data_IF_964909509797
#
_entry.id   IF_964909509797
#
_cell.length_a   1.000
_cell.length_b   1.000
_cell.length_c   1.000
_cell.angle_alpha   90.00
_cell.angle_beta   90.00
_cell.angle_gamma   90.00
#
_symmetry.space_group_name_H-M   'P 1'
#
loop_
_entity.id
_entity.type
_entity.pdbx_description
1 polymer ?
#
# COMPACT_ATOMS: atom_id res chain seq x y z
N UNK A 1 -18.99 -11.81 6.87
CA UNK A 1 -19.17 -10.54 6.05
C UNK A 1 -17.86 -10.08 5.50
N UNK A 2 -16.76 -9.48 5.94
CA UNK A 2 -15.12 -9.14 5.34
C UNK A 2 -14.59 -10.29 4.41
N UNK A 3 -14.75 -11.57 4.78
CA UNK A 3 -14.65 -12.63 3.74
C UNK A 3 -15.25 -12.88 3.09
N UNK A 4 -16.78 -12.64 2.55
CA UNK A 4 -17.81 -12.69 1.87
C UNK A 4 -16.98 -11.20 0.47
N UNK A 5 -16.79 -10.19 1.53
CA UNK A 5 -16.42 -8.88 0.36
C UNK A 5 -15.23 -9.28 -0.58
N UNK A 6 -13.95 -9.96 0.51
CA UNK A 6 -13.00 -10.25 -0.02
C UNK A 6 -13.06 -11.20 -1.21
N UNK A 7 -13.91 -12.16 -1.17
CA UNK A 7 -13.73 -12.89 -2.41
C UNK A 7 -14.75 -12.57 -3.48
N UNK A 8 -15.30 -11.20 -3.06
CA UNK A 8 -16.44 -10.68 -4.53
C UNK A 8 -15.12 -9.91 -4.93
N UNK A 9 -14.07 -9.49 -4.53
CA UNK A 9 -13.49 -8.45 -4.99
C UNK A 9 -11.90 -8.94 -5.40
N UNK A 10 -11.38 -10.04 -5.67
CA UNK A 10 -10.92 -12.00 -6.11
C UNK A 10 -10.97 -13.02 -6.40
N UNK A 11 -11.57 -13.20 -7.14
CA UNK A 11 -12.43 -14.75 -7.22
C UNK A 11 -11.42 -15.55 -7.41
N UNK A 12 -10.26 -15.82 -7.71
CA UNK A 12 -9.53 -16.46 -7.91
C UNK A 12 -8.19 -16.19 -5.94
N UNK A 13 -8.56 -15.98 -5.57
CA UNK A 13 -7.98 -15.85 -3.89
C UNK A 13 -8.89 -17.56 -3.61
N UNK A 14 -8.15 -18.38 -2.96
CA UNK A 14 -8.38 -19.20 -2.36
C UNK A 14 -9.16 -18.63 -0.89
N UNK A 15 -10.48 -19.71 -0.56
CA UNK A 15 -11.36 -19.38 0.70
C UNK A 15 -10.00 -19.36 2.02
N UNK A 16 -9.32 -20.38 2.39
CA UNK A 16 -8.32 -20.78 3.15
C UNK A 16 -7.31 -19.14 3.12
N UNK A 17 -6.50 -19.03 1.98
CA UNK A 17 -5.58 -17.16 2.02
C UNK A 17 -6.83 -16.17 2.56
N UNK A 18 -8.23 -16.10 2.24
CA UNK A 18 -8.97 -15.41 2.95
C UNK A 18 -9.55 -15.42 3.98
N UNK A 19 -9.61 -16.55 4.60
CA UNK A 19 -9.40 -16.71 6.10
C UNK A 19 -8.23 -16.31 6.91
N UNK A 20 -6.88 -16.35 6.33
CA UNK A 20 -5.67 -16.38 7.24
C UNK A 20 -5.59 -14.78 6.51
N UNK A 21 -5.82 -13.84 5.89
CA UNK A 21 -5.97 -13.01 5.38
C UNK A 21 -6.38 -11.99 6.45
N UNK A 22 -7.78 -12.75 6.59
CA UNK A 22 -8.85 -11.90 7.03
C UNK A 22 -8.18 -12.00 8.89
N UNK A 23 -7.57 -13.06 9.75
CA UNK A 23 -7.34 -13.23 11.10
C UNK A 23 -5.92 -12.52 10.83
N UNK A 24 -5.12 -11.94 9.73
CA UNK A 24 -3.97 -11.44 10.43
C UNK A 24 -4.07 -9.78 9.94
N UNK A 25 -5.77 -9.35 9.78
CA UNK A 25 -5.62 -7.97 9.81
C UNK A 25 -5.53 -7.20 10.77
N UNK A 26 -4.34 -6.08 10.91
CA UNK A 26 -4.04 -5.52 11.98
C UNK A 26 -4.46 -3.68 11.69
N UNK A 27 -4.66 -3.43 12.86
CA UNK A 27 -4.85 -1.87 13.16
C UNK A 27 -3.66 -1.14 13.22
N UNK A 28 -3.41 -0.68 12.17
CA UNK A 28 -2.18 0.03 11.90
C UNK A 28 -2.52 1.87 11.72
N UNK A 29 -3.48 2.36 12.76
CA UNK A 29 -3.30 4.08 12.30
C UNK A 29 -2.30 4.59 13.52
N UNK A 30 -1.36 5.10 13.03
CA UNK A 30 -0.54 6.04 14.14
C UNK A 30 -1.03 7.83 14.51
N UNK A 31 -1.75 7.87 15.38
CA UNK A 31 -2.23 8.65 15.53
C UNK A 31 -1.52 9.54 17.02
N UNK A 32 -1.69 10.65 17.13
CA UNK A 32 -1.35 11.08 18.29
C UNK A 32 -2.20 12.34 18.88
N UNK A 33 -2.75 12.70 20.17
CA UNK A 33 -3.65 13.64 20.38
C UNK A 33 -3.03 13.87 21.56
N UNK A 34 -2.59 15.53 22.14
CA UNK A 34 -2.06 16.10 22.91
C UNK A 34 -2.92 17.00 23.48
N UNK A 35 -3.21 17.33 24.73
CA UNK A 35 -3.98 18.29 25.44
C UNK A 35 -5.59 18.82 24.90
N UNK A 36 -6.17 17.57 24.49
CA UNK A 36 -7.34 17.79 23.71
C UNK A 36 -8.15 18.70 24.55
N UNK A 37 -8.43 18.33 25.48
CA UNK A 37 -9.35 19.51 26.66
C UNK A 37 -8.75 20.47 26.86
N UNK A 38 -7.67 20.71 26.74
CA UNK A 38 -7.31 22.49 26.48
C UNK A 38 -7.30 23.16 24.68
N UNK A 39 -8.59 23.32 24.01
CA UNK A 39 -8.80 23.49 23.18
C UNK A 39 -7.21 24.77 22.08
N UNK A 40 -7.20 26.01 23.06
CA UNK A 40 -5.78 26.61 22.71
C UNK A 40 -4.58 25.81 22.60
N UNK A 41 -4.57 25.07 23.46
CA UNK A 41 -3.19 24.01 23.63
C UNK A 41 -3.42 22.53 22.14
N UNK A 42 -4.53 21.94 22.27
CA UNK A 42 -4.69 20.69 21.44
C UNK A 42 -4.17 20.99 20.19
N UNK A 43 -3.20 19.53 19.86
CA UNK A 43 -2.38 19.48 18.85
C UNK A 43 -2.89 17.72 18.50
N UNK A 44 -3.04 17.51 17.06
CA UNK A 44 -3.13 16.35 16.70
C UNK A 44 -1.92 15.95 15.73
N UNK A 45 -1.37 14.56 15.39
CA UNK A 45 0.03 14.20 14.79
C UNK A 45 -0.98 13.11 13.96
N UNK A 46 -1.23 13.02 13.05
CA UNK A 46 -1.38 11.82 11.64
C UNK A 46 -0.23 11.31 11.23
N UNK A 47 0.14 10.16 11.25
CA UNK A 47 1.40 9.64 10.90
C UNK A 47 1.16 8.69 10.04
N UNK A 48 2.43 8.56 9.63
CA UNK A 48 2.69 7.46 8.59
C UNK A 48 3.61 6.62 9.04
N UNK A 49 4.64 7.07 9.93
CA UNK A 49 5.71 6.36 10.07
C UNK A 49 5.66 5.87 11.27
N UNK A 50 6.08 4.23 11.96
CA UNK A 50 5.87 3.71 13.20
C UNK A 50 6.78 4.88 14.07
N UNK A 51 6.38 4.59 15.50
CA UNK A 51 6.76 5.58 16.61
C UNK A 51 8.00 4.22 16.69
N UNK A 52 8.84 3.78 16.30
CA UNK A 52 10.47 3.32 16.66
C UNK A 52 11.59 3.81 15.72
N UNK A 53 12.81 4.16 16.97
CA UNK A 53 13.46 4.18 16.12
C UNK A 53 14.45 4.37 14.33
N UNK A 54 14.29 2.98 14.12
CA UNK A 54 14.33 2.70 12.82
C UNK A 54 13.65 3.53 12.29
N UNK A 55 12.42 4.21 12.21
CA UNK A 55 11.78 5.17 11.09
C UNK A 55 12.27 6.78 11.18
N UNK A 56 13.03 6.35 12.34
CA UNK A 56 13.64 7.94 12.57
C UNK A 56 14.65 8.26 11.27
N UNK A 57 15.07 9.06 10.24
CA UNK A 57 15.39 9.84 9.25
C UNK A 57 15.35 11.01 9.09
N UNK A 58 16.07 11.65 8.64
CA UNK A 58 16.29 13.04 7.94
C UNK A 58 16.13 13.14 6.37
N UNK A 59 15.84 13.89 5.82
CA UNK A 59 16.15 14.68 4.32
C UNK A 59 17.11 14.21 3.93
N UNK A 60 18.38 14.21 4.76
CA UNK A 60 20.00 13.81 4.36
C UNK A 60 19.85 12.19 4.24
N UNK A 61 18.93 11.46 4.64
CA UNK A 61 19.29 10.16 5.34
C UNK A 61 20.46 9.93 6.05
N UNK A 62 20.83 10.72 7.22
CA UNK A 62 21.65 10.67 7.89
C UNK A 62 22.24 9.22 8.84
N UNK A 63 21.17 8.39 8.56
CA UNK A 63 21.33 7.43 9.33
C UNK A 63 21.98 6.43 8.57
N UNK A 64 22.02 6.57 7.11
CA UNK A 64 22.91 5.64 6.30
C UNK A 64 24.55 5.09 6.47
N UNK A 65 24.83 6.08 7.00
CA UNK A 65 26.20 6.23 7.78
C UNK A 65 26.73 6.05 8.98
N UNK A 66 25.82 5.13 9.78
CA UNK A 66 25.58 5.22 11.20
C UNK A 66 26.80 3.45 11.49
N UNK A 67 28.03 3.67 12.42
CA UNK A 67 28.34 2.51 12.59
C UNK A 67 26.65 1.60 13.59
N UNK A 68 27.09 0.30 13.29
CA UNK A 68 25.72 -0.63 13.74
C UNK A 68 26.40 -0.95 15.04
N UNK A 69 26.84 -0.37 15.61
CA UNK A 69 27.14 -0.43 17.47
C UNK A 69 25.28 -0.29 17.93
N UNK A 70 25.65 -1.14 18.91
CA UNK A 70 24.43 -0.66 20.29
C UNK A 70 24.40 1.13 20.48
N UNK A 71 25.39 1.63 20.66
CA UNK A 71 25.29 2.69 21.02
C UNK A 71 24.93 3.87 20.01
N UNK A 72 25.20 3.24 18.52
CA UNK A 72 24.69 4.41 17.31
C UNK A 72 22.85 3.87 17.32
N UNK A 73 22.16 2.64 18.00
CA UNK A 73 20.76 2.37 17.93
C UNK A 73 20.23 3.43 19.32
N UNK A 74 21.35 3.78 19.96
CA UNK A 74 20.41 4.56 20.82
C UNK A 74 19.11 5.61 20.69
N UNK A 75 18.12 5.65 21.70
CA UNK A 75 17.17 6.74 21.47
C UNK A 75 17.60 7.43 20.86
N UNK A 76 17.10 8.43 20.43
CA UNK A 76 17.09 9.67 19.21
C UNK A 76 18.25 9.49 18.53
N UNK A 77 18.46 8.48 18.36
CA UNK A 77 20.66 8.49 17.08
C UNK A 77 19.67 8.72 16.18
N UNK A 78 18.84 8.40 15.70
CA UNK A 78 17.97 8.00 13.81
C UNK A 78 18.03 6.30 13.81
N UNK A 79 17.78 5.82 12.49
CA UNK A 79 17.30 5.10 12.13
C UNK A 79 18.48 3.98 12.13
N UNK A 80 18.67 2.77 12.78
CA UNK A 80 19.68 1.67 12.50
C UNK A 80 19.72 1.14 11.43
N UNK A 81 19.05 1.38 10.44
CA UNK A 81 19.02 0.75 9.21
C UNK A 81 19.74 1.32 8.21
N UNK A 82 20.17 0.69 7.18
CA UNK A 82 20.94 1.09 6.13
C UNK A 82 20.07 1.31 4.91
N UNK A 83 19.19 1.05 4.65
CA UNK A 83 17.94 1.90 4.08
C UNK A 83 17.30 3.10 4.32
N UNK A 84 17.34 4.07 3.46
CA UNK A 84 16.67 5.05 3.90
C UNK A 84 15.19 5.37 3.68
N UNK A 85 14.84 5.89 5.03
CA UNK A 85 12.96 5.53 5.22
C UNK A 85 12.70 7.12 5.00
N UNK A 86 11.70 6.97 4.23
CA UNK A 86 10.90 8.35 4.11
C UNK A 86 9.14 8.04 4.36
N UNK A 87 8.40 9.05 5.35
CA UNK A 87 7.09 9.44 5.62
C UNK A 87 6.60 9.80 5.62
N UNK A 88 5.44 10.57 5.55
CA UNK A 88 4.68 11.54 5.56
C UNK A 88 3.89 11.48 7.19
N UNK A 89 4.31 13.01 7.79
CA UNK A 89 3.12 12.91 8.79
C UNK A 89 3.00 14.32 9.13
N UNK A 90 1.59 14.21 9.70
CA UNK A 90 0.91 15.76 9.47
C UNK A 90 0.59 16.61 11.05
N UNK A 91 0.85 17.20 11.59
CA UNK A 91 0.96 18.01 12.68
C UNK A 91 -0.67 18.81 12.43
N UNK A 92 -1.71 18.67 12.79
CA UNK A 92 -2.97 19.31 13.25
C UNK A 92 -3.86 20.20 14.11
N UNK A 93 -4.18 21.01 13.57
CA UNK A 93 -4.62 21.75 15.25
C UNK A 93 -6.03 22.25 14.15
N UNK A 94 -7.06 22.39 15.28
CA UNK A 94 -8.91 23.04 15.18
C UNK A 94 -9.62 21.90 15.05
N UNK A 95 -10.77 22.02 14.26
CA UNK A 95 -11.91 21.42 14.36
C UNK A 95 -11.52 19.88 14.37
N UNK A 96 -10.89 19.35 13.13
CA UNK A 96 -10.37 18.29 12.54
C UNK A 96 -10.23 17.39 13.81
N UNK A 97 -9.33 17.82 15.28
CA UNK A 97 -9.18 17.41 16.62
C UNK A 97 -10.57 16.58 17.16
N UNK A 98 -11.90 16.76 16.70
CA UNK A 98 -13.23 16.44 17.06
C UNK A 98 -12.66 14.83 16.77
N UNK A 99 -12.71 14.76 15.52
CA UNK A 99 -13.13 13.23 14.49
C UNK A 99 -11.57 12.63 15.36
N UNK A 100 -10.62 12.58 15.44
CA UNK A 100 -9.04 12.36 15.94
C UNK A 100 -9.68 11.84 17.19
N UNK A 101 -10.44 12.63 18.09
CA UNK A 101 -10.87 12.26 19.67
C UNK A 101 -11.69 10.97 19.65
N UNK A 102 -12.47 10.93 18.88
CA UNK A 102 -13.72 10.17 18.60
C UNK A 102 -13.30 9.17 18.08
N UNK A 103 -12.64 8.95 17.16
CA UNK A 103 -11.58 7.59 16.87
C UNK A 103 -11.30 6.82 17.87
N UNK A 104 -9.87 7.36 18.78
CA UNK A 104 -9.50 7.24 19.55
C UNK A 104 -10.48 6.84 20.87
N UNK A 105 -11.41 7.57 21.40
CA UNK A 105 -12.29 7.28 22.47
C UNK A 105 -13.17 6.25 21.95
N UNK A 106 -14.16 5.89 20.83
CA UNK A 106 -14.30 4.57 20.74
C UNK A 106 -13.65 3.63 21.10
N UNK A 107 -12.52 3.75 20.01
CA UNK A 107 -11.55 2.01 20.40
C UNK A 107 -11.41 2.16 21.82
N UNK A 108 -11.14 3.36 22.46
CA UNK A 108 -10.65 3.07 24.00
C UNK A 108 -11.79 2.42 24.79
N UNK A 109 -12.82 2.95 24.46
CA UNK A 109 -13.95 2.48 25.06
C UNK A 109 -14.79 1.17 24.95
N UNK A 110 -14.15 0.66 23.56
CA UNK A 110 -14.43 -0.89 23.90
C UNK A 110 -13.28 -1.53 24.67
N UNK A 111 -12.36 -1.67 24.95
CA UNK A 111 -11.31 -1.89 25.33
C UNK A 111 -11.23 -1.59 26.88
N UNK A 112 -11.70 -0.51 27.44
CA UNK A 112 -11.60 -0.29 28.68
C UNK A 112 -12.98 -0.34 29.56
N UNK A 113 -14.31 -0.08 28.30
CA UNK A 113 -15.95 0.18 29.10
C UNK A 113 -15.81 1.74 29.42
N UNK A 114 -14.79 2.86 29.52
CA UNK A 114 -14.33 3.81 29.63
C UNK A 114 -14.88 4.88 28.95
N UNK A 115 -16.33 5.78 28.45
CA UNK A 115 -16.56 6.68 28.02
C UNK A 115 -15.82 8.19 27.75
N UNK A 116 -14.47 8.14 27.12
CA UNK A 116 -14.30 9.53 26.99
C UNK A 116 -14.67 10.34 26.27
N UNK A 117 -15.67 10.07 25.74
CA UNK A 117 -16.41 11.17 24.81
C UNK A 117 -17.71 12.11 26.09
N UNK A 118 -17.86 11.12 26.98
CA UNK A 118 -19.18 11.92 27.97
C UNK A 118 -17.85 12.56 29.05
N UNK A 119 -17.27 11.38 29.62
CA UNK A 119 -15.85 11.88 30.57
C UNK A 119 -15.15 13.18 30.36
N UNK A 120 -14.58 13.53 29.43
CA UNK A 120 -14.14 14.85 28.86
C UNK A 120 -14.77 16.31 27.96
N UNK A 121 -16.07 15.99 28.33
CA UNK A 121 -17.05 16.54 27.70
C UNK A 121 -16.50 16.72 26.20
N UNK A 122 -16.56 16.08 25.60
CA UNK A 122 -15.84 16.00 24.39
C UNK A 122 -16.44 17.22 23.19
N UNK A 123 -18.40 16.86 23.44
CA UNK A 123 -19.01 17.63 22.27
C UNK A 123 -18.85 19.38 22.83
N UNK A 124 -18.32 19.62 24.32
CA UNK A 124 -17.80 21.01 24.64
C UNK A 124 -16.60 21.69 23.86
N UNK A 125 -15.97 20.44 24.22
CA UNK A 125 -14.35 20.83 23.52
C UNK A 125 -14.24 21.12 22.01
N UNK A 126 -14.93 20.54 21.40
CA UNK A 126 -15.10 20.55 20.01
C UNK A 126 -15.66 21.84 19.39
N UNK A 127 -16.23 22.54 20.21
CA UNK A 127 -17.13 23.89 20.01
C UNK A 127 -16.14 24.71 20.22
N UNK A 128 -14.60 24.47 21.31
CA UNK A 128 -14.02 25.48 21.10
C UNK A 128 -12.51 25.63 20.68
N UNK A 129 -12.57 24.29 19.54
CA UNK A 129 -11.41 23.86 19.10
C UNK A 129 -11.28 25.27 17.94
N UNK A 130 -10.35 26.16 17.60
CA UNK A 130 -10.14 26.47 15.88
C UNK A 130 -8.85 26.31 15.50
N UNK A 131 -8.39 26.73 14.91
CA UNK A 131 -7.01 26.62 13.77
C UNK A 131 -6.02 27.34 14.24
N UNK A 132 -4.73 27.04 14.45
CA UNK A 132 -3.96 28.13 14.85
C UNK A 132 -2.76 28.49 13.76
N UNK A 133 -3.08 29.65 13.26
CA UNK A 133 -2.43 30.06 12.09
C UNK A 133 -0.87 30.00 12.24
N UNK A 134 -0.71 29.69 13.37
CA UNK A 134 1.14 30.11 14.04
C UNK A 134 1.88 28.44 13.12
N UNK A 135 1.01 27.03 13.15
CA UNK A 135 1.59 26.41 12.60
C UNK A 135 0.99 26.04 11.26
N UNK A 136 0.69 26.95 10.60
CA UNK A 136 0.46 27.02 9.01
C UNK A 136 -0.96 27.90 8.41
N UNK A 137 -1.26 27.48 7.02
CA UNK A 137 -2.33 28.09 6.75
C UNK A 137 -3.31 27.17 6.82
N UNK A 138 -4.53 27.71 7.13
CA UNK A 138 -5.79 27.01 7.46
C UNK A 138 -6.31 26.68 5.82
N UNK A 139 -6.58 25.06 5.78
CA UNK A 139 -7.21 24.51 4.80
C UNK A 139 -8.40 24.03 5.45
N UNK A 140 -9.22 23.36 4.22
CA UNK A 140 -10.12 22.14 4.69
C UNK A 140 -9.03 20.74 4.76
N UNK A 141 -9.71 19.90 5.92
CA UNK A 141 -9.20 18.83 5.62
C UNK A 141 -10.56 17.81 6.13
N UNK A 142 -10.02 16.85 5.86
CA UNK A 142 -11.06 15.57 6.48
C UNK A 142 -10.27 14.36 6.33
N UNK A 143 -11.04 13.42 7.77
CA UNK A 143 -10.04 12.49 8.23
C UNK A 143 -10.93 11.32 7.85
N UNK A 144 -9.99 10.06 7.43
CA UNK A 144 -10.38 9.17 6.21
C UNK A 144 -10.18 7.83 6.99
N UNK A 145 -10.67 6.49 7.54
CA UNK A 145 -10.54 5.81 7.92
C UNK A 145 -10.29 4.23 6.85
N UNK A 146 -10.19 3.29 7.09
CA UNK A 146 -10.66 2.02 6.37
C UNK A 146 -10.39 1.09 8.11
N UNK A 147 -12.31 0.73 8.24
CA UNK A 147 -12.35 0.17 9.47
C UNK A 147 -13.44 -1.01 9.11
N UNK A 148 -13.02 -1.98 8.81
CA UNK A 148 -14.13 -3.08 8.15
C UNK A 148 -15.29 -3.38 9.60
N UNK A 149 -14.81 -3.78 10.41
CA UNK A 149 -15.66 -4.04 11.54
C UNK A 149 -16.60 -2.94 11.86
N UNK A 150 -16.18 -2.01 11.56
CA UNK A 150 -17.34 -1.17 11.65
C UNK A 150 -18.07 -0.04 10.30
N UNK A 151 -17.66 -1.07 9.72
CA UNK A 151 -17.96 -1.08 7.96
C UNK A 151 -17.82 0.89 7.85
N UNK A 152 -16.64 0.76 7.77
CA UNK A 152 -15.84 2.05 7.54
C UNK A 152 -14.85 2.06 6.18
N UNK A 153 -15.33 2.27 4.99
CA UNK A 153 -14.80 2.72 3.66
C UNK A 153 -13.95 3.86 3.00
N UNK A 154 -13.77 4.59 4.13
CA UNK A 154 -13.82 6.11 3.46
C UNK A 154 -12.76 6.47 3.25
N UNK A 155 -11.88 5.84 3.02
CA UNK A 155 -10.38 5.91 2.43
C UNK A 155 -10.61 5.34 0.96
N UNK A 156 -11.72 4.23 0.68
CA UNK A 156 -11.83 3.64 -0.95
C UNK A 156 -12.44 4.19 -1.24
N UNK A 157 -13.81 4.76 -1.07
CA UNK A 157 -14.46 6.13 -1.15
C UNK A 157 -14.13 6.97 -1.93
N UNK A 158 -12.96 7.67 -1.06
CA UNK A 158 -12.50 8.94 -1.43
C UNK A 158 -11.40 8.89 -2.58
N UNK A 159 -10.48 7.82 -2.60
CA UNK A 159 -9.56 7.48 -3.80
C UNK A 159 -10.36 6.89 -5.10
N UNK A 160 -11.26 6.43 -4.93
CA UNK A 160 -12.44 6.09 -6.56
C UNK A 160 -13.00 7.71 -6.79
N UNK A 161 -13.61 8.43 -5.78
CA UNK A 161 -13.64 9.91 -6.81
C UNK A 161 -12.79 10.50 -6.66
N UNK A 162 -11.88 10.90 -6.21
CA UNK A 162 -10.38 11.47 -6.60
C UNK A 162 -10.02 11.16 -8.10
N UNK A 163 -9.96 9.62 -8.55
CA UNK A 163 -9.55 9.37 -9.44
C UNK A 163 -10.84 9.36 -10.79
N UNK A 164 -11.59 9.09 -10.05
CA UNK A 164 -13.05 9.68 -11.29
C UNK A 164 -12.88 11.25 -11.24
N UNK A 165 -12.30 12.08 -10.83
CA UNK A 165 -12.44 13.63 -11.06
C UNK A 165 -11.11 14.03 -11.72
N UNK A 166 -10.31 12.88 -11.67
CA UNK A 166 -8.82 13.16 -12.34
C UNK A 166 -9.07 13.72 -13.71
N UNK A 167 -8.40 14.71 -14.43
CA UNK A 167 -8.78 15.77 -15.21
C UNK A 167 -7.20 15.34 -16.15
N UNK A 168 -6.24 15.89 -15.42
CA UNK A 168 -4.57 15.89 -16.19
C UNK A 168 -3.72 14.70 -15.84
N UNK A 169 -3.82 14.65 -14.37
CA UNK A 169 -2.93 13.55 -13.61
C UNK A 169 -3.33 13.36 -12.02
N UNK A 170 -2.57 11.93 -12.19
CA UNK A 170 -2.77 11.33 -10.57
C UNK A 170 -1.33 11.08 -10.28
N UNK A 171 -0.96 11.49 -9.14
CA UNK A 171 0.51 11.07 -8.45
C UNK A 171 -0.24 10.14 -6.81
N UNK A 172 0.44 9.13 -6.89
CA UNK A 172 -0.19 8.40 -5.98
C UNK A 172 1.70 7.98 -5.23
N UNK A 173 2.28 8.23 -3.57
CA UNK A 173 3.02 8.45 -3.28
C UNK A 173 2.69 7.26 -1.79
N UNK A 174 3.16 6.28 -2.35
CA UNK A 174 2.58 4.95 -1.04
C UNK A 174 3.77 3.68 -1.06
N UNK A 175 3.85 3.24 0.26
CA UNK A 175 4.14 1.91 0.43
C UNK A 175 3.75 1.14 -0.49
N UNK A 176 3.05 1.29 -0.95
CA UNK A 176 2.12 -0.48 -1.52
C UNK A 176 1.30 0.10 -2.87
N UNK A 177 1.41 -0.47 -3.68
CA UNK A 177 0.61 0.06 -5.24
C UNK A 177 -0.30 -1.29 -5.41
N UNK A 178 -1.20 -1.31 -4.96
CA UNK A 178 -2.06 -2.89 -4.67
C UNK A 178 -3.12 -3.19 -4.91
N UNK A 179 -4.05 -2.20 -5.56
CA UNK A 179 -5.12 -2.37 -5.44
C UNK A 179 -6.06 -2.13 -6.85
N UNK A 180 -6.20 -3.37 -7.78
CA UNK A 180 -6.61 -3.44 -8.76
C UNK A 180 -7.83 -2.37 -9.27
N UNK A 181 -8.45 -2.58 -8.57
CA UNK A 181 -9.81 -1.92 -9.05
C UNK A 181 -9.36 -0.14 -8.82
N UNK A 182 -8.85 0.50 -8.69
CA UNK A 182 -8.51 1.52 -8.84
C UNK A 182 -7.62 1.97 -10.38
N UNK A 183 -6.84 0.45 -10.34
CA UNK A 183 -6.06 0.84 -12.01
C UNK A 183 -6.95 0.47 -12.87
N UNK A 184 -8.26 -0.16 -12.85
CA UNK A 184 -9.54 -0.39 -13.52
C UNK A 184 -10.25 0.75 -13.64
N UNK A 185 -10.54 1.54 -12.61
CA UNK A 185 -10.73 2.92 -12.53
C UNK A 185 -10.20 3.81 -13.39
N UNK A 186 -8.77 3.77 -13.44
CA UNK A 186 -8.01 4.73 -14.17
C UNK A 186 -8.07 4.37 -15.57
N UNK A 187 -8.06 3.27 -16.33
CA UNK A 187 -7.90 3.23 -17.66
C UNK A 187 -9.56 3.34 -17.90
N UNK A 188 -10.61 2.72 -17.20
CA UNK A 188 -12.72 3.41 -17.52
C UNK A 188 -12.20 4.81 -17.73
N UNK A 189 -11.62 5.79 -16.83
CA UNK A 189 -12.00 7.16 -17.00
C UNK A 189 -10.98 7.66 -18.08
N UNK A 190 -9.47 7.29 -18.33
CA UNK A 190 -9.08 7.30 -19.62
C UNK A 190 -9.68 7.61 -20.89
N UNK A 191 -10.25 6.15 -21.03
CA UNK A 191 -10.90 5.89 -22.25
C UNK A 191 -12.04 6.69 -22.00
N UNK A 192 -12.68 7.11 -21.48
CA UNK A 192 -14.37 7.67 -21.14
C UNK A 192 -13.89 9.46 -21.92
N UNK A 193 -12.59 10.11 -21.14
CA UNK A 193 -12.17 10.98 -21.67
C UNK A 193 -12.59 11.30 -22.76
N UNK A 194 -11.69 10.06 -23.66
CA UNK A 194 -11.08 10.28 -25.14
C UNK A 194 -12.65 10.36 -25.36
N UNK A 195 -13.40 9.16 -24.95
CA UNK A 195 -14.68 8.92 -25.99
C UNK A 195 -15.48 9.97 -25.77
N UNK A 196 -15.80 11.23 -24.73
CA UNK A 196 -16.50 12.14 -25.02
C UNK A 196 -15.52 13.24 -25.26
N UNK A 197 -14.85 13.50 -26.28
CA UNK A 197 -13.87 14.26 -27.41
C UNK A 197 -12.51 15.19 -26.87
N UNK A 198 -11.77 14.25 -25.89
CA UNK A 198 -10.68 15.00 -25.05
C UNK A 198 -9.77 14.46 -26.36
N UNK A 199 -9.69 15.68 -26.80
CA UNK A 199 -8.00 15.82 -27.83
C UNK A 199 -7.03 15.80 -27.01
N UNK A 200 -6.39 15.01 -27.52
CA UNK A 200 -5.09 14.77 -26.70
C UNK A 200 -4.12 15.35 -27.36
N UNK A 201 -3.95 15.94 -28.67
CA UNK A 201 -3.24 16.83 -29.07
C UNK A 201 -3.33 18.57 -28.01
N UNK A 202 -4.46 18.89 -27.75
CA UNK A 202 -4.69 19.70 -27.31
C UNK A 202 -4.42 19.74 -25.58
N UNK A 203 -5.11 18.60 -25.19
CA UNK A 203 -5.06 18.79 -23.86
C UNK A 203 -4.13 17.40 -23.14
N UNK A 204 -3.40 16.69 -23.83
CA UNK A 204 -2.83 15.65 -23.74
C UNK A 204 -3.16 14.17 -23.02
N UNK A 205 -2.66 13.37 -22.27
CA UNK A 205 -3.00 12.23 -21.91
C UNK A 205 -2.95 12.08 -20.40
N UNK A 206 -4.15 11.81 -19.49
CA UNK A 206 -4.29 11.88 -18.17
C UNK A 206 -2.90 10.55 -17.76
N UNK A 207 -1.92 11.47 -17.14
CA UNK A 207 -0.84 10.60 -16.53
C UNK A 207 -1.20 10.52 -15.29
N UNK A 208 -0.27 9.29 -14.78
CA UNK A 208 -0.08 8.26 -13.73
C UNK A 208 1.26 8.30 -13.53
N UNK A 209 1.57 8.95 -11.74
CA UNK A 209 2.50 8.91 -11.21
C UNK A 209 2.78 7.89 -9.93
N UNK A 210 3.47 7.30 -9.87
CA UNK A 210 3.59 6.32 -9.10
C UNK A 210 5.12 6.21 -8.33
N UNK A 211 5.35 6.80 -7.30
CA UNK A 211 6.15 5.81 -6.05
C UNK A 211 5.91 5.48 -5.37
N UNK A 212 6.30 4.11 -5.31
CA UNK A 212 5.92 3.18 -4.59
C UNK A 212 7.15 1.98 -4.13
N UNK A 213 6.97 1.09 -3.08
CA UNK A 213 7.76 0.05 -2.92
C UNK A 213 8.20 -1.04 -3.68
N UNK A 214 9.52 -0.87 -4.73
CA UNK A 214 9.63 -2.28 -6.01
C UNK A 214 10.70 -2.79 -5.42
N UNK A 215 11.04 -3.33 -4.12
CA UNK A 215 11.69 -4.62 -3.39
C UNK A 215 10.99 -6.04 -3.66
N UNK A 216 11.62 -6.72 -4.48
CA UNK A 216 11.64 -8.24 -4.53
C UNK A 216 11.77 -8.95 -3.21
N UNK A 217 11.93 -8.27 -2.49
CA UNK A 217 12.18 -8.75 -0.82
C UNK A 217 10.87 -8.99 -0.17
N UNK A 218 9.55 -8.37 -0.52
CA UNK A 218 8.23 -8.56 -0.30
C UNK A 218 7.36 -9.96 -0.96
N UNK A 219 8.19 -10.79 -1.26
CA UNK A 219 7.83 -12.15 -1.93
C UNK A 219 6.39 -12.59 -1.00
N UNK A 220 5.18 -11.54 -0.93
CA UNK A 220 4.03 -12.28 -0.65
C UNK A 220 2.57 -12.11 -1.66
N UNK A 221 1.37 -12.16 -0.74
CA UNK A 221 0.06 -11.86 -1.70
C UNK A 221 0.47 -10.40 -2.20
N UNK A 222 0.91 -9.60 -1.36
CA UNK A 222 0.95 -7.86 -1.75
C UNK A 222 1.46 -7.38 -2.82
N UNK A 223 2.82 -8.38 -3.30
CA UNK A 223 3.27 -7.92 -4.62
C UNK A 223 2.36 -8.73 -5.46
N UNK A 224 1.75 -9.99 -5.49
CA UNK A 224 1.18 -10.56 -6.89
C UNK A 224 -0.34 -9.79 -6.71
N UNK A 225 -0.86 -8.77 -6.05
CA UNK A 225 -1.38 -7.91 -5.94
C UNK A 225 -0.67 -6.54 -7.15
N UNK A 226 0.01 -6.01 -6.24
CA UNK A 226 0.95 -4.98 -7.15
C UNK A 226 0.72 -5.10 -8.78
N UNK A 227 1.63 -6.34 -8.94
CA UNK A 227 1.48 -7.04 -10.23
C UNK A 227 0.58 -7.46 -10.79
N UNK A 228 -0.96 -7.48 -10.16
CA UNK A 228 -1.84 -7.70 -11.20
C UNK A 228 -2.44 -6.35 -11.15
N UNK A 229 -2.06 -4.87 -10.59
CA UNK A 229 -2.34 -3.89 -10.96
C UNK A 229 -1.31 -2.64 -11.95
N UNK A 230 0.03 -3.57 -11.94
CA UNK A 230 0.62 -2.79 -13.08
C UNK A 230 0.08 -3.94 -14.41
N UNK A 231 -0.34 -4.97 -14.34
CA UNK A 231 -0.43 -5.88 -15.47
C UNK A 231 -2.03 -5.02 -16.25
N UNK A 232 -3.21 -4.39 -14.87
CA UNK A 232 -4.36 -3.69 -16.03
C UNK A 232 -3.87 -2.42 -16.59
N UNK A 233 -2.46 -1.99 -15.99
CA UNK A 233 -2.06 -0.54 -16.16
C UNK A 233 -1.01 -1.25 -17.78
N UNK A 234 -1.15 -1.80 -18.24
CA UNK A 234 0.00 -2.10 -19.54
C UNK A 234 1.15 -2.35 -18.84
N UNK A 235 1.73 -2.23 -17.40
CA UNK A 235 3.08 -2.32 -16.97
C UNK A 235 3.56 -3.35 -15.92
N UNK A 236 3.02 -4.39 -16.83
CA UNK A 236 3.56 -5.53 -16.03
C UNK A 236 5.17 -5.90 -15.82
N UNK A 237 5.78 -5.09 -16.99
CA UNK A 237 7.73 -5.24 -17.25
C UNK A 237 8.16 -4.64 -15.97
N UNK A 238 7.26 -3.77 -15.25
CA UNK A 238 8.19 -2.82 -14.17
C UNK A 238 9.07 -3.65 -12.74
N UNK A 239 8.84 -4.94 -12.27
CA UNK A 239 8.60 -5.54 -11.31
C UNK A 239 9.62 -6.21 -11.82
N UNK A 240 10.83 -6.63 -12.04
CA UNK A 240 11.83 -7.65 -12.66
C UNK A 240 11.57 -9.05 -12.20
N UNK A 241 11.90 -8.78 -10.90
CA UNK A 241 11.68 -10.40 -10.19
C UNK A 241 10.45 -10.80 -10.78
N UNK A 242 9.39 -10.88 -10.87
CA UNK A 242 8.48 -11.02 -10.41
C UNK A 242 7.79 -11.06 -11.93
N UNK A 243 8.15 -10.29 -13.01
CA UNK A 243 8.30 -10.80 -14.37
C UNK A 243 8.90 -11.83 -14.69
N UNK A 244 10.44 -12.57 -13.99
CA UNK A 244 11.18 -13.43 -14.22
C UNK A 244 10.62 -14.70 -13.87
N UNK A 245 10.27 -14.53 -12.74
CA UNK A 245 8.72 -15.49 -11.61
C UNK A 245 7.90 -16.04 -12.36
N UNK A 246 6.77 -15.20 -12.84
CA UNK A 246 5.94 -15.35 -14.04
C UNK A 246 6.10 -16.10 -14.99
N UNK A 247 7.30 -15.59 -15.96
CA UNK A 247 7.89 -16.26 -16.98
C UNK A 247 8.12 -17.98 -16.57
N UNK A 248 8.99 -18.02 -15.70
CA UNK A 248 9.13 -19.24 -14.60
C UNK A 248 8.04 -20.18 -14.83
N UNK A 249 7.11 -19.71 -14.13
CA UNK A 249 5.86 -20.53 -13.86
C UNK A 249 5.02 -20.49 -15.02
N UNK A 250 5.47 -19.97 -16.04
CA UNK A 250 4.49 -20.37 -17.03
C UNK A 250 5.10 -21.52 -18.19
N UNK A 251 6.70 -20.71 -17.89
CA UNK A 251 7.03 -22.27 -18.74
C UNK A 251 7.19 -23.53 -18.04
N UNK A 252 7.00 -23.92 -16.66
CA UNK A 252 6.47 -25.00 -15.96
C UNK A 252 5.46 -25.50 -16.04
N UNK A 253 4.25 -24.48 -16.11
CA UNK A 253 2.80 -24.90 -16.50
C UNK A 253 2.75 -25.42 -17.84
N UNK A 254 3.32 -25.16 -19.05
CA UNK A 254 3.54 -25.55 -20.54
C UNK A 254 4.57 -26.37 -20.64
N UNK A 255 5.21 -27.07 -19.60
CA UNK A 255 6.15 -28.27 -19.45
C UNK A 255 4.87 -29.38 -18.90
N UNK A 256 3.97 -28.96 -18.58
CA UNK A 256 3.31 -30.37 -18.01
C UNK A 256 3.94 -30.71 -16.56
N UNK A 257 3.40 -31.14 -15.68
CA UNK A 257 4.24 -32.61 -14.72
C UNK A 257 3.21 -34.10 -15.32
N UNK A 258 4.59 -34.34 -16.52
CA UNK A 258 4.15 -35.35 -16.38
C UNK A 258 4.52 -36.50 -15.44
N UNK A 259 3.31 -37.20 -14.71
CA UNK A 259 3.17 -38.03 -13.37
C UNK A 259 4.65 -39.43 -14.02
N UNK A 260 5.47 -39.40 -12.89
CA UNK A 260 6.20 -40.49 -13.09
C UNK A 260 5.63 -42.05 -12.88
N UNK A 261 4.32 -41.90 -12.13
CA UNK A 261 3.81 -43.28 -12.87
C UNK A 261 3.12 -43.68 -14.25
N UNK A 262 3.41 -42.77 -15.05
CA UNK A 262 3.07 -43.34 -16.24
C UNK A 262 4.35 -43.63 -17.36
N UNK A 263 5.71 -43.88 -17.00
CA UNK A 263 7.09 -43.81 -17.27
C UNK A 263 7.29 -45.12 -17.02
N UNK A 264 6.79 -45.91 -18.37
CA UNK A 264 6.66 -47.30 -18.03
C UNK A 264 8.39 -48.61 -19.11
N UNK A 265 9.06 -47.47 -19.80
CA UNK A 265 10.12 -47.67 -20.32
C UNK A 265 11.47 -47.03 -20.40
N UNK A 266 12.63 -47.60 -20.31
CA UNK A 266 13.68 -46.27 -20.33
C UNK A 266 13.80 -45.11 -21.54
N UNK A 267 12.86 -45.68 -22.16
CA UNK A 267 12.58 -44.58 -23.41
C UNK A 267 12.12 -43.20 -22.47
N UNK A 268 10.99 -43.76 -21.97
CA UNK A 268 10.26 -42.57 -21.52
C UNK A 268 11.02 -41.56 -20.57
N UNK A 269 11.50 -42.16 -19.60
CA UNK A 269 12.81 -41.86 -18.78
C UNK A 269 13.53 -40.60 -19.70
N UNK A 270 13.99 -41.55 -20.58
CA UNK A 270 15.13 -40.91 -21.22
C UNK A 270 14.52 -39.12 -21.67
N UNK A 271 13.48 -38.85 -22.05
CA UNK A 271 12.60 -38.27 -23.14
C UNK A 271 12.18 -37.35 -21.51
N UNK A 272 11.25 -37.35 -21.11
CA UNK A 272 11.38 -36.99 -19.44
C UNK A 272 12.72 -35.85 -18.93
N UNK A 273 14.06 -36.91 -18.81
CA UNK A 273 15.11 -35.93 -18.59
C UNK A 273 15.49 -35.06 -19.49
N UNK A 274 15.36 -35.64 -20.56
CA UNK A 274 15.54 -34.34 -21.76
C UNK A 274 14.57 -33.55 -21.71
N UNK A 275 13.51 -33.42 -21.91
CA UNK A 275 12.34 -32.56 -21.64
C UNK A 275 13.03 -31.54 -20.09
N UNK A 276 13.16 -32.42 -19.21
CA UNK A 276 13.42 -31.12 -17.91
C UNK A 276 15.31 -30.81 -18.14
N UNK A 277 15.79 -31.08 -19.10
CA UNK A 277 17.26 -30.56 -19.21
C UNK A 277 17.00 -29.05 -19.56
N UNK A 278 15.97 -29.48 -21.12
CA UNK A 278 15.80 -28.38 -21.78
C UNK A 278 15.06 -27.27 -20.77
N UNK A 279 13.85 -27.11 -19.98
CA UNK A 279 13.26 -26.17 -19.32
C UNK A 279 14.09 -25.57 -18.34
N UNK A 280 15.01 -26.27 -17.52
CA UNK A 280 15.89 -26.21 -16.68
C UNK A 280 16.79 -24.83 -17.32
N UNK A 281 17.27 -25.52 -18.81
CA UNK A 281 18.13 -24.55 -19.58
C UNK A 281 17.52 -22.95 -19.78
N UNK A 282 16.18 -23.51 -19.82
CA UNK A 282 15.61 -21.82 -19.88
C UNK A 282 14.99 -21.17 -18.71
N UNK A 283 15.16 -21.82 -17.77
CA UNK A 283 14.91 -21.38 -16.90
C UNK A 283 16.03 -20.53 -16.80
N UNK A 284 17.08 -21.18 -16.41
CA UNK A 284 18.50 -20.54 -15.98
C UNK A 284 18.79 -18.98 -16.87
N UNK A 285 18.24 -18.86 -18.08
CA UNK A 285 18.67 -18.01 -19.33
C UNK A 285 17.80 -17.12 -18.33
N UNK A 286 16.31 -17.33 -18.56
CA UNK A 286 15.69 -16.22 -17.53
C UNK A 286 15.97 -15.71 -16.62
N UNK A 287 16.65 -16.11 -15.37
CA UNK A 287 17.67 -16.19 -14.48
C UNK A 287 18.37 -15.24 -14.26
N UNK A 288 19.87 -15.77 -15.90
CA UNK A 288 20.35 -14.61 -15.81
C UNK A 288 20.19 -13.44 -16.49
N UNK A 289 19.16 -12.90 -16.99
CA UNK A 289 18.93 -11.65 -17.29
C UNK A 289 18.49 -10.65 -16.35
N UNK A 290 19.66 -9.50 -16.26
CA UNK A 290 19.66 -8.20 -15.40
C UNK A 290 18.27 -7.44 -16.02
N UNK A 291 16.97 -7.55 -15.61
CA UNK A 291 16.31 -6.73 -15.76
C UNK A 291 16.20 -5.46 -14.32
N UNK A 292 16.28 -4.19 -15.39
CA UNK A 292 16.27 -3.37 -14.86
C UNK A 292 14.97 -2.88 -14.22
N UNK A 293 14.40 -2.28 -13.48
CA UNK A 293 13.28 -1.25 -12.91
C UNK A 293 13.54 -0.32 -14.20
N UNK A 294 12.44 -0.29 -15.21
CA UNK A 294 12.07 0.84 -16.04
C UNK A 294 11.36 1.58 -15.56
N UNK A 295 11.64 3.01 -15.39
CA UNK A 295 11.30 3.90 -14.92
C UNK A 295 10.07 4.23 -16.18
N UNK A 296 8.08 3.87 -15.92
CA UNK A 296 7.72 4.04 -17.16
C UNK A 296 6.84 5.29 -16.78
N UNK A 297 7.05 6.07 -17.41
CA UNK A 297 5.90 7.20 -17.97
C UNK A 297 4.57 6.39 -18.78
N UNK A 298 3.04 6.16 -17.79
CA UNK A 298 2.22 5.44 -18.43
C UNK A 298 1.37 7.12 -18.61
#
# INVERSE_FOLDING_TARGET
>A
QYQAALHALDKDISKMTVALLAATATHHQKTVLVDYELPEHAVGFVMGHNMLDEYWDTDEHSSRRRAGSVDACAPNMGASGFLPRQDISSQVTGPILEHLHENFAKAWCKETHQDLLALRNAKKVAKELKPRPEYGTPIMAQLLRTQAQEQKRDIETLYLQAVNNATQFIYIENQYFRWPPMAELINKIAEEQISKGRDLNKHGALHLFVVTNATDEGIGSGTVNTQRMLKVLGRADTIPGITKKMQIDKLRKEAGTTPVSTMYTPKDVEEFLKKQRELDAKILEIEKVRLSPSPGLV
#
